data_IF_022359652932
#
_entry.id   IF_022359652932
#
_cell.length_a   1.000
_cell.length_b   1.000
_cell.length_c   1.000
_cell.angle_alpha   90.00
_cell.angle_beta   90.00
_cell.angle_gamma   90.00
#
_symmetry.space_group_name_H-M   'P 1'
#
loop_
_entity.id
_entity.type
_entity.pdbx_description
1 polymer ?
#
# COMPACT_ATOMS: atom_id res chain seq x y z
N UNK A 1 38.30 -3.72 -54.73
CA UNK A 1 37.03 -3.62 -54.46
C UNK A 1 36.47 -3.88 -52.84
N UNK A 2 36.64 -2.47 -52.10
CA UNK A 2 35.91 -1.65 -50.97
C UNK A 2 34.63 -2.31 -50.77
N UNK A 3 34.56 -3.18 -49.51
CA UNK A 3 32.46 -2.93 -49.33
C UNK A 3 32.80 -2.53 -48.23
N UNK A 4 32.15 -1.12 -47.96
CA UNK A 4 31.99 -0.39 -47.14
C UNK A 4 30.78 -0.81 -46.30
N UNK A 5 30.77 -1.23 -44.82
CA UNK A 5 28.95 -1.82 -43.73
C UNK A 5 28.83 -0.86 -43.51
N UNK A 6 27.67 -0.19 -43.52
CA UNK A 6 26.95 0.35 -42.89
C UNK A 6 26.19 0.30 -41.42
N UNK A 7 26.88 0.36 -40.37
CA UNK A 7 26.68 0.05 -38.96
C UNK A 7 25.35 0.88 -39.02
N UNK A 8 24.26 0.34 -38.88
CA UNK A 8 23.05 1.10 -38.52
C UNK A 8 22.79 0.91 -37.08
N UNK A 9 23.70 2.44 -35.97
CA UNK A 9 22.78 2.46 -35.06
C UNK A 9 21.85 2.70 -34.76
N UNK A 10 21.14 1.92 -34.35
CA UNK A 10 19.13 1.49 -33.78
C UNK A 10 19.37 2.72 -32.95
N UNK A 11 18.76 3.74 -32.87
CA UNK A 11 18.60 4.51 -31.77
C UNK A 11 17.43 3.60 -31.02
N UNK A 12 17.62 3.33 -30.30
CA UNK A 12 17.03 2.75 -28.62
C UNK A 12 15.81 4.05 -28.40
N UNK A 13 14.77 3.78 -29.11
CA UNK A 13 13.35 4.41 -28.50
C UNK A 13 13.24 4.27 -27.10
N UNK A 14 13.84 5.67 -26.53
CA UNK A 14 13.58 5.12 -24.67
C UNK A 14 11.89 5.17 -24.62
N UNK A 15 11.12 4.23 -24.40
CA UNK A 15 9.49 4.41 -23.91
C UNK A 15 9.44 5.67 -23.13
N UNK A 16 8.52 6.85 -23.67
CA UNK A 16 8.57 7.63 -22.71
C UNK A 16 7.89 7.16 -20.83
N UNK A 17 8.86 7.73 -20.06
CA UNK A 17 8.54 7.22 -18.72
C UNK A 17 6.88 7.17 -18.49
N UNK A 18 6.65 5.83 -17.82
CA UNK A 18 5.15 4.82 -17.64
C UNK A 18 4.78 6.26 -16.57
N UNK A 19 3.69 7.17 -17.09
CA UNK A 19 2.88 7.41 -16.05
C UNK A 19 1.95 6.81 -15.11
N UNK A 20 1.93 5.50 -15.56
CA UNK A 20 1.18 4.75 -14.85
C UNK A 20 1.46 3.56 -13.96
N UNK A 21 0.59 3.17 -12.86
CA UNK A 21 0.65 2.86 -12.14
C UNK A 21 -0.73 1.71 -11.29
N UNK A 22 0.06 0.42 -10.79
CA UNK A 22 -1.29 0.31 -10.36
C UNK A 22 -1.61 0.11 -8.66
N UNK A 23 -2.97 -0.15 -8.27
CA UNK A 23 -3.24 0.18 -6.78
C UNK A 23 -3.63 -1.52 -6.78
N UNK A 24 -2.79 -1.59 -5.52
CA UNK A 24 -3.68 -2.95 -5.01
C UNK A 24 -4.24 -2.55 -3.62
N UNK A 25 -5.35 -2.50 -3.48
CA UNK A 25 -5.78 -2.50 -2.21
C UNK A 25 -6.43 -3.63 -1.45
N UNK A 26 -5.91 -3.41 0.46
CA UNK A 26 -6.11 -4.51 1.14
C UNK A 26 -6.75 -3.56 2.51
N UNK A 27 -7.83 -4.59 3.26
CA UNK A 27 -8.59 -3.77 4.14
C UNK A 27 -8.09 -4.88 5.41
N UNK A 28 -7.97 -5.70 5.77
CA UNK A 28 -7.97 -6.26 7.45
C UNK A 28 -6.56 -7.87 6.80
N UNK A 29 -5.62 -7.50 7.65
CA UNK A 29 -4.86 -8.74 7.98
C UNK A 29 -5.13 -9.56 9.23
N UNK A 30 -5.52 -10.36 8.78
CA UNK A 30 -6.10 -11.67 10.16
C UNK A 30 -5.61 -13.51 9.42
N UNK A 31 -5.13 -13.63 10.97
CA UNK A 31 -4.67 -15.21 10.90
C UNK A 31 -5.92 -15.68 11.48
N UNK A 32 -6.92 -15.35 12.07
CA UNK A 32 -8.40 -16.04 12.83
C UNK A 32 -9.60 -15.23 12.02
N UNK A 33 -9.92 -16.45 10.93
CA UNK A 33 -11.36 -15.87 10.95
C UNK A 33 -12.24 -15.91 11.27
N UNK A 34 -11.96 -16.19 12.60
CA UNK A 34 -13.50 -15.57 13.76
C UNK A 34 -13.00 -14.41 14.23
N UNK A 35 -12.09 -13.67 14.05
CA UNK A 35 -11.58 -12.56 14.79
C UNK A 35 -11.73 -11.33 13.36
N UNK A 36 -12.08 -11.67 11.89
CA UNK A 36 -12.29 -10.79 11.14
C UNK A 36 -13.99 -10.53 11.71
N UNK A 37 -13.93 -9.75 12.34
CA UNK A 37 -14.78 -8.59 13.45
C UNK A 37 -16.17 -8.42 12.27
N UNK A 38 -15.93 -8.52 11.43
CA UNK A 38 -17.25 -8.70 10.62
C UNK A 38 -17.94 -9.71 9.47
N UNK A 39 -18.67 -9.62 8.97
CA UNK A 39 -19.06 -10.43 7.80
C UNK A 39 -18.10 -10.47 6.76
N UNK A 40 -17.18 -9.83 6.48
CA UNK A 40 -16.10 -9.14 5.30
C UNK A 40 -15.17 -10.48 5.20
N UNK A 41 -15.55 -10.48 4.30
CA UNK A 41 -15.12 -11.63 3.38
C UNK A 41 -13.74 -11.03 2.54
N UNK A 42 -13.10 -9.66 3.11
CA UNK A 42 -11.95 -8.68 2.85
C UNK A 42 -11.04 -8.73 3.90
N UNK A 43 -10.40 -9.87 4.01
CA UNK A 43 -9.31 -10.17 4.80
C UNK A 43 -7.90 -11.00 3.94
N UNK A 44 -6.71 -11.24 4.29
CA UNK A 44 -5.60 -11.59 3.51
C UNK A 44 -4.89 -12.19 4.88
N UNK A 45 -4.35 -13.62 4.91
CA UNK A 45 -3.66 -14.19 5.86
C UNK A 45 -2.06 -13.46 6.19
N UNK A 46 -1.89 -12.89 7.00
CA UNK A 46 -0.10 -12.30 7.32
C UNK A 46 0.75 -13.08 6.57
N UNK A 47 0.55 -14.63 6.39
CA UNK A 47 1.82 -15.04 5.74
C UNK A 47 1.45 -14.76 3.93
N UNK A 48 0.48 -14.53 3.68
CA UNK A 48 -0.27 -14.40 2.72
C UNK A 48 0.83 -13.25 1.99
N UNK A 49 0.25 -12.38 3.05
CA UNK A 49 0.44 -10.99 2.96
C UNK A 49 2.22 -10.56 2.33
N UNK A 50 2.92 -11.43 3.40
CA UNK A 50 4.18 -11.89 3.42
C UNK A 50 4.69 -12.32 1.96
N UNK A 51 4.35 -13.42 1.69
CA UNK A 51 4.27 -13.50 0.42
C UNK A 51 3.96 -13.17 -0.79
N UNK A 52 2.69 -12.17 -0.82
CA UNK A 52 2.85 -10.95 -1.75
C UNK A 52 3.70 -9.98 -1.87
N UNK A 53 4.51 -9.68 -0.98
CA UNK A 53 5.49 -8.37 -1.35
C UNK A 53 6.69 -9.58 -1.35
N UNK A 54 7.18 -10.37 -0.67
CA UNK A 54 7.75 -11.05 -1.61
C UNK A 54 7.86 -10.77 -3.23
N UNK A 55 7.27 -11.80 -3.57
CA UNK A 55 6.65 -11.52 -5.27
C UNK A 55 6.85 -10.51 -5.57
N UNK A 56 6.18 -9.31 -4.99
CA UNK A 56 5.97 -8.08 -5.77
C UNK A 56 7.76 -7.72 -5.97
N UNK A 57 8.77 -7.86 -5.08
CA UNK A 57 9.99 -7.58 -4.93
C UNK A 57 10.74 -8.58 -6.06
N UNK A 58 10.46 -9.86 -5.96
CA UNK A 58 10.99 -10.40 -6.88
C UNK A 58 10.65 -10.41 -8.47
N UNK A 59 10.02 -9.89 -8.87
CA UNK A 59 8.86 -9.54 -10.08
C UNK A 59 9.59 -8.22 -10.36
N UNK A 60 10.20 -7.34 -9.53
CA UNK A 60 10.15 -5.99 -9.75
C UNK A 60 9.78 -4.74 -9.45
N UNK A 61 8.93 -5.00 -8.89
CA UNK A 61 7.21 -3.79 -8.79
C UNK A 61 8.10 -3.38 -7.72
N UNK A 62 7.66 -1.91 -7.95
CA UNK A 62 8.17 -0.80 -7.23
C UNK A 62 7.08 -0.22 -6.32
N UNK A 63 6.66 -0.19 -5.25
CA UNK A 63 5.98 0.58 -4.05
C UNK A 63 6.85 2.19 -4.10
N UNK A 64 5.50 3.04 -4.40
CA UNK A 64 5.90 4.25 -4.88
C UNK A 64 4.98 4.76 -4.01
N UNK A 65 5.20 6.24 -3.01
CA UNK A 65 4.39 7.06 -2.02
C UNK A 65 3.12 7.35 -3.28
N UNK A 66 2.21 8.09 -3.00
CA UNK A 66 1.66 9.25 -3.01
C UNK A 66 2.23 10.45 -3.80
N UNK A 67 2.78 11.33 -3.16
CA UNK A 67 3.80 12.26 -2.96
C UNK A 67 4.58 11.80 -4.59
N UNK A 68 5.25 10.84 -4.74
CA UNK A 68 5.85 10.18 -6.20
C UNK A 68 5.34 10.59 -7.10
N UNK A 69 3.60 9.65 -6.78
CA UNK A 69 2.62 10.23 -8.00
C UNK A 69 2.18 11.19 -8.41
N UNK A 70 1.89 12.14 -7.43
CA UNK A 70 1.85 13.71 -7.28
C UNK A 70 2.79 13.95 -8.60
N UNK A 71 4.32 14.32 -7.98
CA UNK A 71 5.07 14.99 -8.43
C UNK A 71 5.03 14.68 -9.86
N UNK A 72 5.26 12.92 -10.10
CA UNK A 72 5.08 12.55 -11.64
C UNK A 72 3.98 13.13 -12.47
N UNK A 73 3.23 13.53 -11.84
CA UNK A 73 1.44 13.88 -12.89
C UNK A 73 1.72 14.91 -12.71
N UNK A 74 2.09 16.21 -11.93
CA UNK A 74 2.97 17.22 -12.13
C UNK A 74 4.30 17.57 -13.28
N UNK A 75 4.46 16.97 -13.77
CA UNK A 75 5.93 16.92 -14.48
C UNK A 75 7.16 16.83 -14.35
N UNK A 76 7.39 16.26 -12.72
CA UNK A 76 8.34 15.96 -12.15
C UNK A 76 9.32 14.67 -12.55
N UNK A 77 10.06 13.89 -11.44
CA UNK A 77 10.59 12.86 -11.81
C UNK A 77 9.51 11.80 -12.19
N UNK A 78 9.52 10.92 -13.60
CA UNK A 78 8.48 9.89 -13.84
C UNK A 78 8.66 8.87 -12.56
N UNK A 79 7.47 8.06 -12.75
CA UNK A 79 7.33 6.99 -11.87
C UNK A 79 8.36 5.69 -12.66
N UNK A 80 8.95 5.05 -11.94
CA UNK A 80 9.56 3.74 -12.30
C UNK A 80 8.67 2.93 -13.20
N UNK A 81 9.32 1.67 -13.75
CA UNK A 81 8.34 0.92 -14.51
C UNK A 81 8.04 -0.32 -13.39
N UNK A 82 6.77 -0.66 -13.59
CA UNK A 82 6.32 -1.25 -12.47
C UNK A 82 5.86 -1.02 -11.51
N UNK A 83 5.55 0.41 -10.99
CA UNK A 83 5.00 1.23 -10.26
C UNK A 83 4.19 0.61 -9.21
N UNK A 84 3.81 0.17 -8.05
CA UNK A 84 2.82 0.05 -7.54
C UNK A 84 2.35 1.39 -6.28
N UNK A 85 0.99 1.50 -6.03
CA UNK A 85 0.75 1.86 -4.85
C UNK A 85 0.00 0.80 -3.62
N UNK A 86 0.64 0.92 -3.01
CA UNK A 86 -0.01 -0.03 -1.69
C UNK A 86 -1.35 0.84 -0.93
N UNK A 87 -2.44 0.24 -0.76
CA UNK A 87 -3.45 0.76 0.07
C UNK A 87 -3.84 0.13 1.14
N UNK A 88 -4.26 0.65 2.22
CA UNK A 88 -4.99 -0.30 3.55
C UNK A 88 -6.13 0.76 4.08
N UNK A 89 -7.44 0.50 3.65
CA UNK A 89 -8.58 0.76 3.88
C UNK A 89 -9.09 0.65 5.21
N UNK A 90 -10.24 1.21 5.65
CA UNK A 90 -11.00 1.12 6.74
C UNK A 90 -10.43 1.68 8.29
N UNK A 91 -9.05 1.48 8.53
CA UNK A 91 -8.06 2.12 9.93
C UNK A 91 -8.04 0.94 10.68
N UNK A 92 -7.74 -0.55 9.71
CA UNK A 92 -7.63 -1.82 11.05
C UNK A 92 -6.89 -1.74 11.91
N UNK A 93 -6.68 -1.51 13.32
CA UNK A 93 -5.58 -2.40 13.63
C UNK A 93 -4.22 -3.11 13.57
N UNK A 94 -4.66 -3.83 12.71
CA UNK A 94 -4.27 -4.95 11.62
C UNK A 94 -3.19 -4.24 10.63
N UNK A 95 -3.37 -2.98 10.07
CA UNK A 95 -2.18 -2.32 9.75
C UNK A 95 -1.03 -1.95 10.32
N UNK A 96 -1.17 -1.89 11.59
CA UNK A 96 -0.05 -1.29 12.43
C UNK A 96 0.53 -2.12 13.20
N UNK A 97 0.21 -3.54 13.54
CA UNK A 97 0.54 -4.59 14.44
C UNK A 97 1.37 -5.72 13.46
N UNK A 98 0.68 -5.52 12.36
CA UNK A 98 1.15 -6.37 11.33
C UNK A 98 1.42 -5.85 9.99
N UNK A 99 0.97 -4.71 9.21
CA UNK A 99 1.21 -4.73 8.09
C UNK A 99 2.87 -3.72 7.92
N UNK A 100 2.28 -2.12 9.14
CA UNK A 100 3.52 -1.66 9.37
C UNK A 100 5.07 -2.11 9.38
N UNK A 101 5.25 -3.34 9.78
CA UNK A 101 6.30 -3.40 10.47
C UNK A 101 7.16 -4.02 9.17
N UNK A 102 5.80 -5.02 8.26
CA UNK A 102 6.62 -5.27 6.72
C UNK A 102 6.84 -3.82 5.96
N UNK A 103 6.32 -2.84 5.85
CA UNK A 103 6.48 -1.78 4.77
C UNK A 103 7.59 -1.33 5.74
N UNK A 104 8.03 -1.02 6.74
CA UNK A 104 9.58 -0.90 7.68
C UNK A 104 10.36 -1.96 7.38
N UNK A 105 10.39 -2.95 7.11
CA UNK A 105 11.39 -4.52 6.43
C UNK A 105 11.23 -4.17 5.50
N UNK A 106 10.78 -3.70 4.17
CA UNK A 106 10.95 -3.70 3.06
C UNK A 106 11.12 -2.36 2.74
N UNK A 107 10.89 -1.45 3.27
CA UNK A 107 11.21 0.38 2.85
C UNK A 107 10.07 0.44 2.05
N UNK A 108 8.87 -0.40 1.98
CA UNK A 108 7.95 0.27 0.91
C UNK A 108 6.95 1.42 1.39
N UNK A 109 6.24 2.37 0.77
CA UNK A 109 5.38 3.17 1.25
C UNK A 109 4.28 2.61 0.77
N UNK A 110 3.09 3.47 1.40
CA UNK A 110 1.87 3.09 1.34
C UNK A 110 0.57 4.12 1.83
N UNK A 111 -0.50 3.93 1.73
CA UNK A 111 -1.62 4.79 1.97
C UNK A 111 -2.24 3.84 3.08
N UNK A 112 -2.80 5.10 4.24
CA UNK A 112 -4.15 4.29 4.72
C UNK A 112 -5.36 4.97 5.07
N UNK A 113 -6.35 4.75 4.03
CA UNK A 113 -7.61 5.27 3.99
C UNK A 113 -8.53 5.15 5.74
N UNK A 114 -9.14 6.04 6.31
CA UNK A 114 -9.32 6.04 7.22
C UNK A 114 -10.47 6.85 7.01
N UNK A 115 -11.41 5.71 8.12
CA UNK A 115 -12.92 6.43 8.67
C UNK A 115 -13.33 6.81 9.81
N UNK A 116 -13.14 7.99 9.59
CA UNK A 116 -12.88 9.10 10.89
C UNK A 116 -13.90 9.07 12.16
N UNK A 117 -14.86 8.38 12.08
CA UNK A 117 -15.60 7.97 12.69
C UNK A 117 -15.87 7.33 13.48
N UNK A 118 -14.87 5.75 13.05
CA UNK A 118 -14.75 4.75 13.87
C UNK A 118 -13.75 5.28 14.66
N UNK A 119 -12.44 5.49 14.31
CA UNK A 119 -11.63 5.82 15.30
C UNK A 119 -12.02 6.84 16.50
N UNK A 120 -13.29 7.60 16.08
CA UNK A 120 -13.73 8.92 17.42
C UNK A 120 -14.25 7.86 18.21
N UNK A 121 -15.04 6.70 18.58
CA UNK A 121 -15.58 5.77 18.91
C UNK A 121 -14.63 5.71 20.23
N UNK A 122 -15.05 5.79 21.62
CA UNK A 122 -14.37 5.75 22.64
C UNK A 122 -14.20 4.39 22.76
N UNK A 123 -12.71 4.14 23.55
CA UNK A 123 -11.96 2.81 23.90
C UNK A 123 -12.89 2.26 24.32
N UNK A 124 -13.30 0.46 24.29
CA UNK A 124 -14.45 -0.09 25.17
C UNK A 124 -15.51 -0.21 24.65
N UNK A 125 -16.00 0.91 23.95
CA UNK A 125 -17.33 1.35 22.91
C UNK A 125 -17.16 -0.23 21.44
N UNK A 126 -18.24 -0.11 21.51
CA UNK A 126 -18.71 -0.24 19.72
C UNK A 126 -18.67 0.43 18.59
N UNK A 127 -18.28 0.00 17.13
CA UNK A 127 -18.00 1.15 16.35
C UNK A 127 -19.63 -0.19 14.99
N UNK A 128 -19.78 1.08 14.79
CA UNK A 128 -20.98 1.07 13.97
C UNK A 128 -20.17 0.68 12.37
N UNK A 129 -20.03 -0.55 12.52
CA UNK A 129 -19.57 -1.10 10.93
C UNK A 129 -21.04 -1.41 9.71
N UNK A 130 -21.11 -0.87 9.08
CA UNK A 130 -22.51 -1.11 8.25
C UNK A 130 -23.51 -1.25 9.41
N UNK A 131 -24.39 -2.38 9.32
CA UNK A 131 -25.24 -3.20 9.98
C UNK A 131 -24.50 -4.31 11.11
N UNK A 132 -23.20 -4.06 11.43
CA UNK A 132 -22.53 -4.91 12.32
C UNK A 132 -21.93 -3.90 13.45
N UNK A 133 -21.48 -4.54 14.55
CA UNK A 133 -21.30 -3.65 15.79
C UNK A 133 -19.81 -4.22 16.52
N UNK A 134 -18.62 -3.93 15.42
CA UNK A 134 -17.54 -4.27 16.08
C UNK A 134 -16.75 -3.88 16.71
N UNK A 135 -15.82 -4.58 18.22
CA UNK A 135 -14.95 -3.73 19.01
C UNK A 135 -14.17 -2.83 18.65
N UNK A 136 -14.09 -1.60 19.32
CA UNK A 136 -13.26 -0.01 19.14
C UNK A 136 -11.45 -0.77 18.98
N UNK A 137 -11.52 -1.89 19.52
CA UNK A 137 -9.84 -1.89 19.44
C UNK A 137 -9.47 -2.26 18.49
N UNK A 138 -10.08 -2.99 17.25
CA UNK A 138 -10.03 -3.15 15.82
C UNK A 138 -9.72 -2.39 14.73
N UNK A 139 -9.99 -1.44 15.33
CA UNK A 139 -9.74 0.25 14.57
C UNK A 139 -8.75 0.54 15.27
N UNK A 140 -7.33 1.18 14.30
CA UNK A 140 -6.53 2.37 14.59
C UNK A 140 -6.79 2.90 16.02
N UNK A 141 -5.77 3.57 17.00
CA UNK A 141 -5.43 4.53 17.77
C UNK A 141 -4.87 5.56 16.91
N UNK A 142 -5.32 6.42 17.41
CA UNK A 142 -4.87 7.71 16.65
C UNK A 142 -2.55 7.88 16.99
N UNK A 143 -2.61 7.07 18.29
CA UNK A 143 -1.12 7.41 18.33
C UNK A 143 -0.39 6.64 17.19
N UNK A 144 -0.88 5.05 17.12
CA UNK A 144 -0.56 4.63 16.41
C UNK A 144 -0.56 5.35 14.80
N UNK A 145 -1.32 5.68 14.50
CA UNK A 145 -1.62 6.89 12.84
C UNK A 145 -0.33 7.39 12.84
N UNK A 146 0.13 8.41 14.32
CA UNK A 146 1.04 9.29 14.53
C UNK A 146 2.47 8.92 14.05
N UNK A 147 2.36 7.79 14.75
CA UNK A 147 3.74 6.77 14.25
C UNK A 147 3.71 6.29 13.35
N UNK A 148 3.14 5.98 12.14
CA UNK A 148 3.22 5.66 11.00
C UNK A 148 3.42 6.51 10.13
N UNK A 149 2.91 7.74 10.30
CA UNK A 149 3.49 8.80 9.30
C UNK A 149 4.43 9.48 9.89
N UNK A 150 4.77 9.60 10.68
CA UNK A 150 6.11 9.99 11.45
C UNK A 150 7.38 9.06 10.94
N UNK A 151 6.89 8.06 10.11
CA UNK A 151 8.41 7.37 9.61
C UNK A 151 8.60 7.57 8.28
N UNK A 152 7.50 8.34 8.22
CA UNK A 152 7.88 9.03 6.53
C UNK A 152 7.46 7.70 5.28
N UNK A 153 6.59 6.51 5.81
CA UNK A 153 6.41 5.40 4.95
C UNK A 153 5.06 5.16 4.89
N UNK A 154 3.97 6.20 5.41
CA UNK A 154 2.77 6.04 5.39
C UNK A 154 2.10 7.37 5.13
N UNK A 155 0.44 7.52 4.27
CA UNK A 155 0.20 8.58 4.06
C UNK A 155 -1.37 8.34 4.28
N UNK A 156 -1.67 9.48 4.63
CA UNK A 156 -3.11 9.24 5.60
C UNK A 156 -4.20 9.93 4.42
N UNK A 157 -5.06 9.42 3.50
CA UNK A 157 -6.40 9.58 2.96
C UNK A 157 -7.62 9.68 3.52
#
# INVERSE_FOLDING_TARGET
MLIIIWSLLGVAHAQPPSQRFITLSYHDVSDDAALSGASSIMFIKSAELVSQFAWLREQGYQPVSMEQIIAARNGGTPLPDRAILLSFDDGYRSVYTRVFPLLKLFNYPAVIALVGKWMDVPAGEMVAYGDEQVPREYFLEWHEVNEMVSSGLVEVA
#
